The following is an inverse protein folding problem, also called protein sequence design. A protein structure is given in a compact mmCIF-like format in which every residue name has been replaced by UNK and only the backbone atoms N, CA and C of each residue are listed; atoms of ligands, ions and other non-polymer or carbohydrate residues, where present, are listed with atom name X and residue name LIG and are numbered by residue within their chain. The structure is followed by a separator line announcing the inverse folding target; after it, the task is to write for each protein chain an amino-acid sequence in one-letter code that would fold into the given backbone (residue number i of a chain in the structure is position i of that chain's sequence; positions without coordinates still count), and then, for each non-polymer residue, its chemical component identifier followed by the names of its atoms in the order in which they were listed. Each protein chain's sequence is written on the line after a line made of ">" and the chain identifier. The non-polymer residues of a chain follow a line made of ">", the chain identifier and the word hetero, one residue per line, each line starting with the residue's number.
data_IF_348144621790
#
_entry.id   IF_348144621790
#
_cell.length_a   1.000
_cell.length_b   1.000
_cell.length_c   1.000
_cell.angle_alpha   90.00
_cell.angle_beta   90.00
_cell.angle_gamma   90.00
#
_symmetry.space_group_name_H-M   'P 1'
#
loop_
_entity.id
_entity.type
_entity.pdbx_description
1 polymer ?
#
# COMPACT_ATOMS: atom_id res chain seq x y z
N UNK A 1 -22.48 15.61 -12.33
CA UNK A 1 -22.26 15.65 -13.11
C UNK A 1 -20.74 16.15 -13.60
N UNK A 2 -20.13 15.75 -14.39
CA UNK A 2 -18.70 16.49 -15.01
C UNK A 2 -19.38 17.53 -15.63
N UNK A 3 -19.02 18.79 -15.54
CA UNK A 3 -18.40 19.79 -16.38
C UNK A 3 -18.29 19.88 -17.90
N UNK A 4 -17.23 18.65 -17.88
CA UNK A 4 -16.75 18.38 -19.22
C UNK A 4 -17.38 17.14 -19.97
N UNK A 5 -17.68 17.16 -21.44
CA UNK A 5 -18.06 15.93 -22.07
C UNK A 5 -17.11 15.03 -22.59
N UNK A 6 -17.44 13.92 -22.90
CA UNK A 6 -16.06 12.96 -22.87
C UNK A 6 -15.37 13.40 -24.09
N UNK A 7 -15.67 14.31 -25.08
CA UNK A 7 -14.76 15.31 -26.00
C UNK A 7 -13.76 16.13 -25.26
N UNK A 8 -14.55 17.05 -24.33
CA UNK A 8 -13.62 17.98 -23.51
C UNK A 8 -12.83 17.32 -22.44
N UNK A 9 -13.15 16.08 -21.96
CA UNK A 9 -12.13 15.65 -20.61
C UNK A 9 -10.48 16.01 -20.53
N UNK A 10 -10.14 16.91 -19.46
CA UNK A 10 -8.53 16.93 -19.49
C UNK A 10 -8.16 15.54 -19.54
N UNK A 11 -7.06 15.52 -20.62
CA UNK A 11 -5.56 14.47 -19.78
C UNK A 11 -5.57 14.51 -19.09
N UNK A 12 -5.56 13.46 -18.11
CA UNK A 12 -5.11 13.15 -16.90
C UNK A 12 -3.81 11.49 -17.05
N UNK A 13 -2.82 11.94 -16.42
CA UNK A 13 -1.73 11.27 -16.35
C UNK A 13 -1.40 10.75 -14.66
N UNK A 14 -1.58 9.37 -14.50
CA UNK A 14 -1.09 9.28 -13.41
C UNK A 14 0.01 8.58 -13.55
N UNK A 15 1.46 8.55 -12.68
CA UNK A 15 2.51 8.32 -12.65
C UNK A 15 1.84 6.40 -11.23
N UNK A 16 2.29 5.57 -11.65
CA UNK A 16 1.81 4.53 -10.38
C UNK A 16 0.55 3.72 -10.61
N UNK A 17 0.53 2.81 -10.69
CA UNK A 17 -0.36 1.91 -11.14
C UNK A 17 -0.31 1.05 -9.42
N UNK A 18 0.02 1.52 -8.28
CA UNK A 18 -0.56 1.41 -7.04
C UNK A 18 -1.84 1.18 -6.73
N UNK A 19 -1.91 0.68 -5.14
CA UNK A 19 -3.25 1.40 -4.93
C UNK A 19 -3.75 2.35 -4.92
N UNK A 20 -3.12 3.51 -4.45
CA UNK A 20 -3.35 4.72 -4.92
C UNK A 20 -3.95 5.20 -6.12
N UNK A 21 -2.84 4.83 -7.06
CA UNK A 21 -3.13 5.21 -8.55
C UNK A 21 -4.40 4.42 -9.18
N UNK A 22 -4.56 3.29 -8.81
CA UNK A 22 -5.69 2.29 -9.35
C UNK A 22 -6.75 2.76 -8.84
N UNK A 23 -7.19 2.90 -7.59
CA UNK A 23 -8.04 3.79 -7.16
C UNK A 23 -8.72 5.31 -7.46
N UNK A 24 -7.13 5.95 -7.84
CA UNK A 24 -7.69 7.26 -8.34
C UNK A 24 -7.93 7.06 -9.87
N UNK A 25 -7.40 6.24 -10.45
CA UNK A 25 -7.91 6.48 -11.99
C UNK A 25 -9.84 5.61 -12.00
N UNK A 26 -10.05 5.08 -10.98
CA UNK A 26 -11.61 4.81 -10.81
C UNK A 26 -12.37 5.97 -10.18
N UNK A 27 -11.70 6.76 -9.20
CA UNK A 27 -12.46 8.25 -8.47
C UNK A 27 -12.46 8.92 -9.52
N UNK A 28 -11.78 9.49 -10.36
CA UNK A 28 -11.45 10.29 -11.64
C UNK A 28 -12.86 9.65 -12.55
N UNK A 29 -12.47 8.51 -12.81
CA UNK A 29 -13.80 7.71 -13.83
C UNK A 29 -15.62 8.06 -12.82
N UNK A 30 -15.60 7.64 -11.99
CA UNK A 30 -16.56 7.91 -10.98
C UNK A 30 -16.95 9.44 -11.23
N UNK A 31 -15.90 10.14 -10.92
CA UNK A 31 -16.69 11.41 -11.02
C UNK A 31 -16.46 12.24 -13.02
N UNK A 32 -16.80 11.35 -13.77
CA UNK A 32 -17.03 11.69 -15.13
C UNK A 32 -15.91 12.22 -16.23
N UNK A 33 -14.48 11.52 -15.62
CA UNK A 33 -13.12 12.02 -16.06
C UNK A 33 -12.80 10.81 -16.34
N UNK A 34 -12.83 10.95 -18.16
CA UNK A 34 -12.45 9.78 -18.84
C UNK A 34 -10.98 9.87 -19.47
N UNK A 35 -10.58 10.44 -19.53
CA UNK A 35 -9.01 10.68 -20.46
C UNK A 35 -8.29 10.40 -19.09
N UNK A 36 -8.13 9.36 -18.95
CA UNK A 36 -6.86 9.07 -17.79
C UNK A 36 -5.96 8.11 -18.15
N UNK A 37 -5.03 8.41 -18.04
CA UNK A 37 -4.21 7.18 -18.22
C UNK A 37 -2.58 6.73 -16.97
N UNK A 38 -2.40 5.63 -16.65
CA UNK A 38 -1.43 5.38 -15.94
C UNK A 38 -0.35 4.79 -16.47
N UNK A 39 0.70 5.56 -16.20
CA UNK A 39 1.99 4.69 -16.06
C UNK A 39 2.78 3.96 -15.12
N UNK A 40 3.35 2.68 -15.28
CA UNK A 40 3.73 2.03 -14.22
C UNK A 40 5.32 1.22 -14.26
N UNK A 41 5.88 0.93 -13.58
CA UNK A 41 7.60 1.15 -13.64
C UNK A 41 7.55 -0.28 -14.17
N UNK A 42 6.70 -1.55 -13.52
CA UNK A 42 6.30 -2.80 -13.45
C UNK A 42 6.14 -3.11 -15.13
N UNK A 43 7.14 -3.77 -15.63
CA UNK A 43 6.60 -4.15 -17.03
C UNK A 43 5.44 -5.45 -16.96
N UNK A 44 5.46 -5.72 -15.64
CA UNK A 44 4.43 -7.11 -15.14
C UNK A 44 3.60 -6.59 -14.33
N UNK A 45 2.56 -6.22 -14.48
CA UNK A 45 1.48 -5.89 -13.06
C UNK A 45 1.21 -7.77 -12.39
N UNK A 46 2.43 -8.08 -11.55
CA UNK A 46 2.63 -9.07 -10.37
C UNK A 46 1.86 -9.08 -9.24
N UNK A 47 1.11 -10.07 -9.07
CA UNK A 47 0.60 -9.33 -7.53
C UNK A 47 0.96 -10.29 -6.69
N UNK A 48 2.80 -9.61 -6.24
CA UNK A 48 3.38 -9.58 -4.89
C UNK A 48 2.98 -8.95 -4.01
N UNK A 49 2.80 -9.71 -2.48
CA UNK A 49 2.82 -8.90 -1.55
C UNK A 49 2.93 -9.46 -0.41
N UNK A 50 2.59 -8.70 1.16
CA UNK A 50 1.79 -9.63 2.12
C UNK A 50 0.81 -9.03 2.33
N UNK A 51 0.13 -9.37 3.80
CA UNK A 51 -0.95 -9.03 4.26
C UNK A 51 -1.20 -7.08 4.28
N UNK A 52 -2.15 -6.76 3.95
CA UNK A 52 -2.57 -5.35 4.46
C UNK A 52 -3.84 -4.76 5.49
N UNK A 53 -4.36 -3.87 5.57
CA UNK A 53 -5.33 -3.90 6.60
C UNK A 53 -6.14 -2.53 5.80
N UNK A 54 -7.56 -2.93 5.52
CA UNK A 54 -8.00 -1.33 5.16
C UNK A 54 -8.82 -0.82 5.86
N UNK A 55 -9.07 0.27 6.96
CA UNK A 55 -9.63 0.96 7.80
C UNK A 55 -10.76 1.32 7.20
N UNK A 56 -12.03 1.34 7.84
CA UNK A 56 -13.20 1.58 7.70
C UNK A 56 -13.37 2.73 6.25
N UNK A 57 -12.73 3.80 6.62
CA UNK A 57 -12.97 5.23 6.11
C UNK A 57 -12.29 4.70 4.23
N UNK A 58 -11.50 3.87 4.38
CA UNK A 58 -11.29 2.88 3.34
C UNK A 58 -12.17 2.54 2.74
N UNK A 59 -12.91 1.37 2.93
CA UNK A 59 -13.41 0.63 2.93
C UNK A 59 -14.46 1.48 2.53
N UNK A 60 -15.28 2.29 3.07
CA UNK A 60 -16.21 3.41 2.43
C UNK A 60 -16.09 3.69 1.05
N UNK A 61 -14.89 4.11 1.09
CA UNK A 61 -14.73 4.95 -0.33
C UNK A 61 -15.26 3.45 -1.44
N UNK A 62 -14.27 2.47 -1.43
CA UNK A 62 -14.11 1.20 -2.21
C UNK A 62 -15.59 0.92 -2.49
N UNK A 63 -16.33 0.97 -1.41
CA UNK A 63 -17.35 0.66 -1.20
C UNK A 63 -18.28 1.54 -2.29
N UNK A 64 -18.59 3.15 -2.36
CA UNK A 64 -19.27 3.77 -3.20
C UNK A 64 -18.89 3.66 -4.38
N UNK A 65 -17.34 2.72 -5.25
CA UNK A 65 -16.70 2.62 -6.20
C UNK A 65 -17.30 1.46 -6.27
N UNK A 66 -18.29 1.14 -5.75
CA UNK A 66 -19.27 -0.41 -6.05
C UNK A 66 -17.88 -1.96 -5.97
N UNK A 67 -17.08 -1.64 -5.68
CA UNK A 67 -16.33 -2.75 -4.84
C UNK A 67 -16.17 -3.54 -3.98
N UNK A 68 -17.18 -3.23 -3.24
CA UNK A 68 -17.78 -3.98 -1.90
C UNK A 68 -17.64 -5.69 -2.04
N UNK A 69 -18.79 -6.08 -3.03
CA UNK A 69 -18.80 -7.63 -3.03
C UNK A 69 -17.71 -8.56 -3.80
N UNK A 70 -16.68 -8.35 -4.29
CA UNK A 70 -15.41 -8.33 -4.57
C UNK A 70 -14.19 -8.32 -3.34
N UNK A 71 -14.64 -7.28 -2.45
CA UNK A 71 -13.99 -7.19 -1.20
C UNK A 71 -14.39 -8.03 -0.31
N UNK A 72 -15.57 -8.62 -0.22
CA UNK A 72 -16.41 -9.24 0.80
C UNK A 72 -15.88 -10.45 -0.15
N UNK A 73 -15.61 -11.09 -0.72
CA UNK A 73 -15.27 -12.11 -1.32
C UNK A 73 -14.46 -12.79 -0.58
N UNK A 74 -12.86 -11.77 -1.07
CA UNK A 74 -11.54 -12.39 -0.45
C UNK A 74 -11.06 -11.78 -0.01
N UNK A 75 -11.38 -11.06 1.00
CA UNK A 75 -11.08 -10.64 2.21
C UNK A 75 -11.71 -10.84 3.90
N UNK A 76 -10.97 -10.56 4.49
CA UNK A 76 -11.22 -11.19 5.63
C UNK A 76 -11.54 -10.15 6.71
N UNK A 77 -13.09 -10.36 7.02
CA UNK A 77 -13.61 -8.88 7.47
C UNK A 77 -13.03 -8.72 9.40
N UNK A 78 -12.34 -7.82 9.65
CA UNK A 78 -11.36 -8.14 11.20
C UNK A 78 -12.63 -7.89 11.94
N UNK A 79 -11.99 -8.53 12.89
CA UNK A 79 -12.95 -8.25 14.43
C UNK A 79 -12.81 -7.30 15.38
N UNK A 80 -11.87 -7.61 15.91
CA UNK A 80 -10.95 -7.82 17.17
C UNK A 80 -9.30 -6.83 16.57
N UNK A 81 -8.80 -6.61 17.44
CA UNK A 81 -7.17 -6.05 17.56
C UNK A 81 -6.82 -6.35 19.19
N UNK A 82 -6.10 -7.17 19.06
CA UNK A 82 -5.72 -8.13 20.07
C UNK A 82 -4.30 -7.89 20.82
N UNK A 83 -3.62 -7.51 21.85
CA UNK A 83 -2.55 -7.28 22.28
C UNK A 83 -1.89 -8.43 23.25
N UNK A 84 -0.81 -8.98 23.12
CA UNK A 84 -0.36 -10.19 24.54
C UNK A 84 1.10 -9.86 24.61
N UNK A 85 1.71 -10.24 25.68
CA UNK A 85 2.65 -10.47 26.04
C UNK A 85 3.36 -11.62 25.12
N UNK A 86 4.52 -12.10 25.04
CA UNK A 86 5.17 -12.76 24.23
C UNK A 86 5.18 -14.20 25.02
N UNK A 87 4.24 -14.19 25.77
CA UNK A 87 3.85 -15.50 26.07
C UNK A 87 2.35 -16.06 26.10
N UNK A 88 2.07 -15.13 25.29
CA UNK A 88 0.49 -15.53 24.62
C UNK A 88 -0.63 -14.56 25.78
N UNK A 89 -0.55 -13.96 26.63
CA UNK A 89 -1.51 -13.80 27.62
C UNK A 89 -2.13 -12.10 26.73
N UNK A 90 -3.01 -11.90 27.44
CA UNK A 90 -4.22 -11.08 26.53
C UNK A 90 -3.55 -10.06 28.13
N UNK A 91 -3.30 -8.75 27.09
CA UNK A 91 -3.02 -6.91 27.86
C UNK A 91 -4.09 -6.54 27.59
N UNK A 92 -4.41 -6.46 25.89
CA UNK A 92 -5.59 -5.24 25.98
C UNK A 92 -6.12 -6.12 24.66
N UNK A 93 -7.67 -5.93 24.36
CA UNK A 93 -8.71 -6.33 23.14
C UNK A 93 -9.15 -5.06 23.12
N UNK A 94 -9.75 -4.96 21.92
CA UNK A 94 -10.80 -3.67 20.97
C UNK A 94 -11.31 -4.23 20.00
N UNK A 95 -12.94 -3.93 19.72
CA UNK A 95 -13.59 -4.07 18.58
C UNK A 95 -12.76 -3.53 17.44
N UNK A 96 -13.03 -3.75 16.28
CA UNK A 96 -12.85 -3.80 14.66
C UNK A 96 -14.07 -3.72 13.72
N UNK A 97 -13.92 -2.40 12.74
CA UNK A 97 -14.85 -2.16 11.97
C UNK A 97 -16.16 -2.23 12.44
N UNK A 98 -17.01 -2.72 11.71
CA UNK A 98 -18.82 -2.65 12.44
C UNK A 98 -18.65 -3.36 13.76
N UNK A 99 -17.62 -4.54 14.29
CA UNK A 99 -17.96 -4.94 15.79
C UNK A 99 -17.79 -3.27 16.47
N UNK A 100 -16.96 -2.20 15.83
CA UNK A 100 -17.13 -1.31 16.73
C UNK A 100 -17.55 -0.19 16.85
N UNK A 101 -18.92 -0.41 16.08
CA UNK A 101 -19.56 0.65 15.77
C UNK A 101 -19.93 1.42 14.45
N UNK A 102 -19.10 0.80 13.99
CA UNK A 102 -18.63 1.69 12.27
C UNK A 102 -19.31 1.21 11.11
N UNK A 103 -19.99 1.93 10.18
CA UNK A 103 -21.29 1.18 9.06
C UNK A 103 -20.07 0.39 8.24
N UNK A 104 -18.61 0.95 8.18
CA UNK A 104 -18.27 -0.60 7.24
C UNK A 104 -16.95 -0.88 7.92
N UNK A 105 -17.08 -2.46 7.00
CA UNK A 105 -16.01 -3.21 7.96
C UNK A 105 -14.43 -2.82 8.22
N UNK A 106 -13.77 -3.13 8.78
CA UNK A 106 -12.06 -3.08 8.29
C UNK A 106 -11.67 -4.70 7.64
N UNK A 107 -11.17 -4.47 7.18
CA UNK A 107 -10.66 -5.34 6.08
C UNK A 107 -9.14 -6.13 6.25
N UNK A 108 -8.67 -7.26 6.14
CA UNK A 108 -7.52 -7.86 6.39
C UNK A 108 -7.41 -8.69 4.82
N UNK A 109 -6.26 -8.47 4.04
CA UNK A 109 -6.47 -8.71 2.47
C UNK A 109 -4.90 -8.78 2.18
N UNK A 110 -5.27 -10.17 1.14
CA UNK A 110 -3.87 -10.12 0.74
C UNK A 110 -3.81 -8.71 -0.24
N UNK A 111 -2.44 -8.44 -0.65
CA UNK A 111 -2.15 -7.24 -1.10
C UNK A 111 -2.37 -7.15 -2.61
N UNK A 112 -2.09 -8.47 -3.15
CA UNK A 112 -2.47 -8.80 -4.72
C UNK A 112 -3.50 -9.37 -4.63
N UNK A 113 -4.94 -9.69 -3.97
CA UNK A 113 -6.11 -9.76 -4.26
C UNK A 113 -6.53 -8.24 -4.58
N UNK A 114 -6.45 -7.69 -3.43
CA UNK A 114 -6.89 -6.29 -3.24
C UNK A 114 -6.21 -5.37 -4.95
N UNK A 115 -5.03 -5.57 -5.07
CA UNK A 115 -4.47 -5.31 -6.71
C UNK A 115 -5.17 -5.58 -7.68
N UNK A 116 -5.47 -6.72 -7.75
CA UNK A 116 -6.28 -7.41 -8.53
C UNK A 116 -7.48 -7.22 -9.12
N UNK A 117 -7.83 -6.78 -8.10
CA UNK A 117 -9.71 -6.02 -7.93
C UNK A 117 -9.81 -5.19 -8.48
N UNK A 118 -8.68 -3.90 -8.05
CA UNK A 118 -8.34 -2.19 -8.56
C UNK A 118 -8.14 -2.34 -9.80
N UNK A 119 -7.33 -3.51 -10.46
CA UNK A 119 -7.02 -3.57 -11.57
C UNK A 119 -7.88 -4.04 -12.57
N UNK A 120 -8.78 -4.91 -12.20
CA UNK A 120 -9.66 -5.31 -13.32
C UNK A 120 -11.08 -4.19 -13.54
N UNK A 121 -11.60 -3.79 -12.11
CA UNK A 121 -12.26 -2.62 -12.46
C UNK A 121 -11.54 -1.48 -13.18
N UNK A 122 -10.36 -1.36 -13.05
CA UNK A 122 -10.04 0.18 -14.22
C UNK A 122 -10.19 -0.68 -15.86
N UNK A 123 -9.53 -1.52 -15.95
CA UNK A 123 -9.62 -2.13 -17.18
C UNK A 123 -10.83 -2.55 -17.59
N UNK A 124 -11.82 -2.85 -16.84
CA UNK A 124 -13.32 -2.76 -17.20
C UNK A 124 -13.99 -1.44 -17.51
N UNK A 125 -13.74 -0.66 -16.65
CA UNK A 125 -14.10 0.92 -16.52
C UNK A 125 -13.52 2.13 -17.45
N UNK A 126 -12.12 2.27 -17.93
CA UNK A 126 -11.37 2.57 -18.80
C UNK A 126 -10.76 2.63 -19.71
N UNK A 127 -10.59 0.53 -20.14
CA UNK A 127 -10.01 -0.02 -20.82
C UNK A 127 -8.69 -0.59 -20.78
N UNK A 128 -8.33 -1.74 -21.67
CA UNK A 128 -6.84 -1.98 -21.40
C UNK A 128 -5.95 -0.63 -21.54
N UNK A 129 -5.98 0.27 -22.35
CA UNK A 129 -4.84 1.37 -22.88
C UNK A 129 -4.85 2.80 -21.92
N UNK A 130 -6.06 2.31 -20.78
CA UNK A 130 -5.59 3.13 -19.43
C UNK A 130 -4.68 2.64 -18.66
N UNK A 131 -3.74 1.61 -18.99
CA UNK A 131 -2.70 1.04 -18.53
C UNK A 131 -1.35 1.09 -19.33
N UNK A 132 0.01 1.69 -19.36
CA UNK A 132 1.23 1.36 -19.53
C UNK A 132 2.28 0.82 -18.73
N UNK A 133 2.61 -0.58 -18.81
CA UNK A 133 3.75 -1.03 -18.30
C UNK A 133 4.79 -0.57 -18.52
N UNK A 134 5.94 -1.14 -18.18
CA UNK A 134 7.63 -0.63 -18.22
C UNK A 134 8.09 0.39 -18.63
N UNK A 135 6.92 1.52 -18.19
CA UNK A 135 7.08 3.15 -18.42
C UNK A 135 7.19 3.70 -17.03
N UNK A 136 8.66 3.77 -16.41
CA UNK A 136 8.67 4.41 -15.14
C UNK A 136 9.05 6.18 -15.65
N UNK A 137 8.13 7.18 -15.03
CA UNK A 137 8.71 8.09 -14.79
C UNK A 137 9.78 8.36 -14.22
N UNK A 138 10.55 9.73 -14.59
CA UNK A 138 11.94 10.17 -13.93
C UNK A 138 11.61 11.72 -13.67
N UNK A 139 11.07 12.26 -14.67
CA UNK A 139 10.69 13.75 -14.25
C UNK A 139 9.72 14.11 -14.82
N UNK A 140 8.84 15.74 -14.40
CA UNK A 140 8.17 16.42 -15.41
C UNK A 140 8.83 17.43 -15.47
N UNK A 141 7.99 18.54 -16.73
CA UNK A 141 8.08 19.86 -16.71
C UNK A 141 6.73 20.44 -16.85
N UNK A 142 6.54 21.48 -16.36
CA UNK A 142 5.38 22.11 -16.92
C UNK A 142 5.30 23.27 -17.00
N UNK A 143 4.77 24.22 -17.96
CA UNK A 143 4.54 25.90 -18.14
C UNK A 143 3.48 25.99 -17.31
N UNK A 144 3.52 27.37 -16.93
CA UNK A 144 2.93 28.11 -15.80
C UNK A 144 2.19 28.80 -16.95
N UNK A 145 2.49 29.43 -18.37
CA UNK A 145 1.53 30.35 -19.05
C UNK A 145 1.28 29.09 -19.82
N UNK A 146 -0.01 28.73 -20.61
CA UNK A 146 -0.56 28.29 -21.67
C UNK A 146 0.55 28.90 -22.68
N UNK A 147 1.04 27.71 -23.60
CA UNK A 147 1.59 27.97 -24.75
C UNK A 147 0.54 27.16 -26.01
N UNK A 148 0.32 27.61 -27.09
CA UNK A 148 -0.33 27.13 -28.08
C UNK A 148 0.26 25.77 -28.66
N UNK A 149 -0.45 24.81 -28.81
CA UNK A 149 0.05 23.54 -29.38
C UNK A 149 0.99 22.73 -28.51
N UNK A 150 1.48 23.54 -27.15
CA UNK A 150 2.36 22.57 -26.33
C UNK A 150 1.13 22.08 -25.12
N UNK A 151 1.75 21.12 -24.75
CA UNK A 151 1.02 20.36 -23.30
C UNK A 151 1.40 21.19 -21.98
N UNK A 152 0.44 21.47 -20.95
CA UNK A 152 1.15 22.69 -19.92
C UNK A 152 2.04 21.58 -18.96
N UNK A 153 1.57 19.99 -19.25
CA UNK A 153 2.68 19.15 -18.11
C UNK A 153 3.09 18.35 -19.59
N UNK A 154 4.22 18.20 -19.40
CA UNK A 154 5.40 16.64 -19.79
C UNK A 154 6.01 16.08 -18.93
N UNK A 155 5.24 14.87 -18.74
CA UNK A 155 6.23 13.88 -18.41
C UNK A 155 7.10 12.79 -18.60
N UNK A 156 8.06 12.76 -18.49
CA UNK A 156 9.71 11.90 -19.16
C UNK A 156 9.47 10.19 -18.40
N UNK A 157 9.19 9.71 -19.06
CA UNK A 157 9.49 8.03 -18.86
C UNK A 157 10.93 7.44 -19.52
N UNK A 158 11.41 6.24 -18.51
CA UNK A 158 12.96 6.25 -18.96
C UNK A 158 12.86 5.63 -20.44
N UNK A 159 11.98 4.86 -21.32
CA UNK A 159 11.92 3.88 -22.25
C UNK A 159 11.95 4.86 -23.01
N UNK A 160 11.18 5.98 -23.43
CA UNK A 160 10.49 6.61 -24.03
C UNK A 160 11.22 7.87 -24.81
N UNK A 161 11.49 8.06 -26.00
CA UNK A 161 12.68 9.15 -26.67
C UNK A 161 11.48 10.86 -26.72
N UNK A 162 9.74 10.59 -26.43
CA UNK A 162 9.02 11.35 -26.29
C UNK A 162 8.15 11.84 -24.91
N UNK A 163 7.91 12.66 -24.24
CA UNK A 163 7.34 13.09 -22.81
C UNK A 163 5.88 12.43 -23.61
N UNK A 164 4.89 11.75 -22.24
CA UNK A 164 3.46 12.09 -22.17
C UNK A 164 3.18 13.57 -21.73
N UNK A 165 2.01 14.01 -22.72
CA UNK A 165 1.50 15.40 -22.82
C UNK A 165 0.46 15.52 -22.19
N UNK A 166 0.38 15.88 -20.87
CA UNK A 166 -1.22 15.93 -19.89
C UNK A 166 -1.65 17.01 -19.58
N UNK A 167 -2.69 17.76 -19.21
CA UNK A 167 -3.55 18.47 -18.73
C UNK A 167 -3.78 18.96 -17.33
N UNK A 168 -2.85 17.44 -16.22
CA UNK A 168 -2.95 16.98 -15.09
C UNK A 168 -1.66 15.99 -14.71
N UNK A 169 -0.85 16.32 -13.96
CA UNK A 169 -0.28 15.20 -13.56
C UNK A 169 -0.25 14.65 -12.17
N UNK A 170 -0.61 13.26 -11.76
CA UNK A 170 -0.31 12.56 -10.27
C UNK A 170 0.75 11.83 -10.07
N UNK A 171 1.37 12.38 -9.27
CA UNK A 171 2.32 11.56 -8.55
C UNK A 171 2.05 9.95 -7.77
N UNK A 172 1.38 9.22 -8.12
CA UNK A 172 1.14 7.85 -7.64
C UNK A 172 2.02 7.08 -7.11
N UNK A 173 3.72 7.52 -7.28
CA UNK A 173 4.91 6.19 -7.84
C UNK A 173 5.30 6.16 -6.41
N UNK A 174 4.96 5.61 -5.54
CA UNK A 174 5.43 5.06 -4.30
C UNK A 174 6.62 6.43 -3.21
N UNK A 175 6.64 5.61 -2.04
CA UNK A 175 8.06 6.42 -1.47
C UNK A 175 9.53 6.72 -2.44
N UNK A 176 9.78 6.43 -3.41
CA UNK A 176 10.57 6.42 -4.23
C UNK A 176 10.44 7.50 -5.51
N UNK A 177 8.79 8.48 -5.02
CA UNK A 177 8.52 9.82 -6.43
C UNK A 177 9.81 9.97 -6.84
N UNK A 178 9.58 9.93 -8.34
CA UNK A 178 10.37 10.71 -9.39
C UNK A 178 9.52 12.20 -9.37
N UNK A 179 8.41 11.87 -9.21
CA UNK A 179 7.76 13.36 -9.12
C UNK A 179 7.90 14.37 -7.74
N UNK A 180 8.01 13.67 -6.45
CA UNK A 180 8.54 13.88 -4.99
C UNK A 180 9.75 14.75 -5.46
N UNK A 181 10.51 13.71 -5.87
CA UNK A 181 11.99 13.98 -6.11
C UNK A 181 12.23 15.40 -7.07
N UNK A 182 11.65 15.88 -8.25
CA UNK A 182 11.71 16.85 -8.90
C UNK A 182 11.00 18.18 -8.62
N UNK A 183 9.52 17.98 -7.29
CA UNK A 183 9.33 19.13 -6.64
C UNK A 183 9.78 19.97 -5.16
N UNK A 184 10.61 18.88 -4.51
CA UNK A 184 11.78 18.92 -3.65
C UNK A 184 12.69 18.21 -3.71
N UNK A 185 13.75 18.45 -5.20
CA UNK A 185 15.28 18.38 -4.87
C UNK A 185 16.33 18.29 -3.96
N UNK A 186 15.64 19.03 -2.87
CA UNK A 186 16.64 19.05 -1.95
C UNK A 186 16.49 18.48 -0.75
N UNK A 187 14.89 17.29 -1.06
CA UNK A 187 14.47 17.18 0.57
C UNK A 187 15.86 15.78 0.93
N UNK A 188 16.43 15.35 0.29
CA UNK A 188 17.19 14.17 0.66
C UNK A 188 16.48 13.15 0.44
N UNK A 189 16.91 11.54 0.87
CA UNK A 189 17.06 10.32 1.06
C UNK A 189 15.73 10.34 2.28
N UNK A 190 14.95 8.91 2.33
CA UNK A 190 13.68 8.65 3.16
C UNK A 190 14.80 8.50 4.91
N UNK A 191 13.86 8.93 5.67
CA UNK A 191 14.60 8.67 6.88
C UNK A 191 14.10 7.10 7.71
N UNK A 192 14.91 6.36 8.40
CA UNK A 192 15.06 5.07 8.87
C UNK A 192 14.70 5.92 10.35
N UNK A 193 13.95 5.10 10.95
CA UNK A 193 14.00 4.94 12.50
C UNK A 193 14.47 3.73 13.48
N UNK A 194 15.33 3.22 13.20
CA UNK A 194 15.95 2.33 13.31
C UNK A 194 15.66 0.96 14.13
N UNK A 195 14.66 0.75 13.01
CA UNK A 195 13.55 -0.45 13.37
C UNK A 195 13.45 -1.17 11.75
N UNK A 196 14.03 -2.56 12.00
CA UNK A 196 14.27 -3.47 11.04
C UNK A 196 12.64 -4.09 11.28
N UNK A 197 12.43 -4.80 9.73
CA UNK A 197 10.71 -5.50 9.60
C UNK A 197 11.04 -6.56 8.60
N UNK A 198 10.60 -7.37 9.38
CA UNK A 198 10.75 -8.88 7.95
C UNK A 198 9.10 -9.11 8.28
N UNK A 199 8.51 -9.88 7.12
CA UNK A 199 7.11 -10.44 7.01
C UNK A 199 7.27 -11.21 6.00
N UNK A 200 6.27 -11.85 6.45
CA UNK A 200 5.51 -13.02 5.12
C UNK A 200 4.54 -13.49 5.22
N UNK A 201 4.02 -13.94 4.32
CA UNK A 201 2.74 -14.69 4.45
C UNK A 201 2.96 -16.50 4.28
N UNK A 202 2.42 -17.16 5.37
CA UNK A 202 2.21 -18.61 5.58
C UNK A 202 1.23 -18.78 5.49
N UNK A 203 0.98 -20.34 4.87
CA UNK A 203 -0.43 -20.78 5.23
C UNK A 203 -0.21 -21.90 6.65
N UNK A 204 -1.30 -21.33 7.20
CA UNK A 204 -1.61 -22.39 8.53
C UNK A 204 -2.81 -22.22 9.60
N UNK A 205 -3.38 -22.73 10.55
CA UNK A 205 -4.43 -23.19 11.12
C UNK A 205 -4.68 -21.61 11.56
N UNK A 206 -6.07 -21.45 11.66
CA UNK A 206 -6.81 -20.27 12.19
C UNK A 206 -6.70 -20.04 13.09
N UNK A 207 -6.19 -19.36 13.95
CA UNK A 207 -6.30 -18.99 15.28
C UNK A 207 -7.39 -18.07 16.11
N UNK A 208 -7.50 -17.73 17.39
CA UNK A 208 -8.63 -17.51 18.06
C UNK A 208 -9.60 -17.75 17.04
N UNK A 209 -10.69 -16.52 16.16
CA UNK A 209 -12.32 -16.70 16.05
C UNK A 209 -11.43 -16.50 14.18
N UNK A 210 -10.22 -16.61 13.92
CA UNK A 210 -10.13 -16.25 12.56
C UNK A 210 -10.26 -15.29 11.49
N UNK A 211 -10.66 -13.92 13.18
CA UNK A 211 -11.00 -12.38 12.40
C UNK A 211 -10.25 -11.67 13.19
N UNK A 212 -9.25 -12.24 14.16
CA UNK A 212 -8.97 -11.29 14.73
C UNK A 212 -7.08 -11.23 14.40
N UNK A 213 -6.64 -9.95 14.54
CA UNK A 213 -5.18 -9.45 14.54
C UNK A 213 -4.92 -8.81 15.79
N UNK A 214 -3.39 -10.12 16.16
CA UNK A 214 -2.55 -9.91 17.16
C UNK A 214 -1.51 -8.96 17.18
N UNK A 215 -1.38 -8.34 18.20
CA UNK A 215 0.42 -7.61 18.35
C UNK A 215 1.08 -8.35 19.68
N UNK A 216 2.29 -8.92 19.36
CA UNK A 216 2.86 -9.80 20.16
C UNK A 216 3.73 -8.50 20.43
N UNK A 217 4.41 -8.83 22.01
CA UNK A 217 6.13 -8.21 22.27
C UNK A 217 5.46 -6.96 22.66
N UNK A 218 6.45 -5.86 22.35
CA UNK A 218 7.01 -4.58 22.45
C UNK A 218 7.45 -3.39 21.36
N UNK A 219 6.94 -2.31 21.25
CA UNK A 219 8.42 -1.82 20.26
C UNK A 219 9.52 -1.45 20.87
N UNK A 220 9.80 -1.37 22.56
CA UNK A 220 10.91 -0.80 23.01
C UNK A 220 11.99 -2.22 22.47
N UNK A 221 11.52 -3.36 22.05
CA UNK A 221 12.57 -4.57 21.64
C UNK A 221 12.43 -5.06 20.52
N UNK A 222 11.22 -5.97 20.83
CA UNK A 222 10.88 -6.70 19.55
C UNK A 222 9.04 -7.22 19.59
N UNK A 223 8.39 -6.77 18.04
CA UNK A 223 7.14 -6.88 18.53
C UNK A 223 6.37 -7.73 16.96
N UNK A 224 6.04 -8.55 17.30
CA UNK A 224 5.04 -9.80 15.97
C UNK A 224 3.88 -9.09 16.19
N UNK A 225 3.16 -8.75 14.52
CA UNK A 225 1.55 -8.55 14.55
C UNK A 225 1.52 -10.11 13.18
N UNK A 226 0.39 -10.52 13.55
CA UNK A 226 0.07 -11.29 13.09
C UNK A 226 -1.60 -11.23 12.55
N UNK A 227 -1.90 -11.81 11.26
CA UNK A 227 -3.38 -11.72 11.27
C UNK A 227 -3.62 -12.71 10.04
N UNK A 228 -4.95 -13.71 10.17
CA UNK A 228 -5.21 -14.27 8.67
C UNK A 228 -5.32 -13.01 7.92
N UNK A 229 -5.53 -13.20 6.24
CA UNK A 229 -5.68 -12.18 5.27
C UNK A 229 -6.65 -13.00 4.03
N UNK A 230 -7.02 -14.54 4.66
CA UNK A 230 -8.25 -15.02 3.92
C UNK A 230 -9.35 -15.93 4.95
N UNK A 231 -10.41 -16.21 4.47
CA UNK A 231 -11.06 -17.50 5.38
C UNK A 231 -10.36 -18.36 5.65
N UNK A 232 -10.71 -19.33 6.81
CA UNK A 232 -10.42 -20.46 7.07
C UNK A 232 -11.05 -21.24 5.60
N UNK A 233 -10.50 -22.39 5.48
CA UNK A 233 -10.74 -23.62 4.35
C UNK A 233 -11.55 -24.81 5.01
N UNK A 234 -12.11 -25.74 4.49
CA UNK A 234 -12.79 -26.64 4.74
C UNK A 234 -11.58 -27.52 6.13
N UNK A 235 -10.55 -26.90 5.88
CA UNK A 235 -9.71 -28.13 6.96
C UNK A 235 -8.98 -26.88 7.91
N UNK A 236 -10.18 -26.00 8.21
CA UNK A 236 -9.80 -24.92 8.93
C UNK A 236 -8.32 -23.63 8.67
N UNK A 237 -7.29 -24.22 7.74
CA UNK A 237 -6.06 -23.35 7.12
C UNK A 237 -6.58 -22.25 6.40
N UNK A 238 -5.82 -21.33 6.98
CA UNK A 238 -6.38 -19.81 6.46
C UNK A 238 -4.47 -19.38 6.12
N UNK A 239 -4.55 -18.44 5.11
CA UNK A 239 -3.20 -17.64 4.54
C UNK A 239 -3.25 -16.77 5.96
N UNK A 240 -2.11 -16.59 6.47
CA UNK A 240 -1.80 -15.53 7.93
C UNK A 240 -0.67 -14.85 7.46
N UNK A 241 -1.08 -13.58 7.75
CA UNK A 241 -0.41 -11.84 7.16
C UNK A 241 0.77 -12.51 8.56
N UNK A 242 1.77 -12.07 8.68
CA UNK A 242 2.99 -11.90 9.60
C UNK A 242 3.84 -10.79 9.30
N UNK A 243 4.06 -10.21 10.56
CA UNK A 243 5.45 -9.39 10.66
C UNK A 243 6.19 -9.18 12.12
N UNK A 244 7.16 -9.46 11.77
CA UNK A 244 8.42 -9.12 13.09
C UNK A 244 9.12 -7.94 13.07
N UNK A 245 8.96 -7.03 14.22
CA UNK A 245 9.80 -6.06 13.93
C UNK A 245 11.04 -5.88 15.31
N UNK A 246 11.69 -5.66 15.06
CA UNK A 246 12.96 -5.75 15.88
C UNK A 246 13.53 -4.03 15.44
N UNK A 247 13.99 -3.32 17.33
CA UNK A 247 14.74 -1.78 17.22
C UNK A 247 16.25 -2.82 16.91
N UNK A 248 16.62 -1.87 16.04
CA UNK A 248 18.65 -2.36 16.09
C UNK A 248 19.39 -1.33 16.51
N UNK A 249 20.18 -1.27 17.28
CA UNK A 249 21.17 -0.08 17.44
C UNK A 249 22.06 0.79 16.93
N UNK A 250 22.25 0.06 15.77
CA UNK A 250 22.90 0.82 14.69
C UNK A 250 21.85 1.77 13.81
N UNK A 251 20.71 2.01 13.96
CA UNK A 251 19.59 2.71 13.31
C UNK A 251 19.38 2.23 11.83
N UNK A 252 18.77 2.73 10.83
CA UNK A 252 18.66 2.61 9.19
C UNK A 252 19.81 3.23 8.55
N UNK A 253 20.99 3.15 8.34
CA UNK A 253 21.87 3.85 7.57
C UNK A 253 21.01 4.25 6.52
N UNK A 254 21.76 5.44 5.48
CA UNK A 254 21.35 6.06 4.36
C UNK A 254 21.14 5.03 3.30
N UNK A 255 22.21 4.35 3.33
CA UNK A 255 22.73 3.30 2.06
C UNK A 255 21.44 2.21 2.39
N UNK A 256 21.17 1.57 3.34
CA UNK A 256 20.09 0.78 3.43
C UNK A 256 18.60 1.45 3.51
N UNK A 257 18.30 2.66 3.55
CA UNK A 257 17.43 3.40 3.44
C UNK A 257 16.91 3.24 1.28
N UNK A 258 18.07 4.04 1.35
CA UNK A 258 18.03 3.65 -0.34
C UNK A 258 18.27 2.49 -1.38
N UNK A 259 19.18 1.57 -0.80
CA UNK A 259 18.92 0.73 -1.29
C UNK A 259 18.54 -0.56 -0.27
N UNK A 260 17.70 -0.18 0.04
CA UNK A 260 16.39 -1.37 0.54
C UNK A 260 16.37 -2.50 -0.64
N UNK A 261 16.73 -3.45 -1.28
CA UNK A 261 15.72 -4.48 -1.95
C UNK A 261 14.75 -5.48 -1.63
N UNK A 262 13.74 -4.12 -1.86
CA UNK A 262 11.92 -4.88 -1.19
C UNK A 262 11.97 -6.27 -1.62
N UNK A 263 12.65 -6.73 -2.80
CA UNK A 263 12.61 -7.93 -3.57
C UNK A 263 13.80 -9.35 -2.59
N UNK A 264 14.69 -8.74 -1.76
CA UNK A 264 15.49 -9.65 -1.45
C UNK A 264 14.57 -10.53 -0.30
N UNK A 265 15.10 -12.12 -0.52
CA UNK A 265 14.56 -12.78 0.41
C UNK A 265 15.57 -13.01 1.32
N UNK A 266 14.88 -13.31 3.00
CA UNK A 266 16.32 -14.21 4.10
C UNK A 266 15.81 -15.04 4.80
N UNK A 267 16.43 -16.33 5.28
CA UNK A 267 16.28 -17.24 5.76
C UNK A 267 15.21 -17.13 7.00
N UNK A 268 14.79 -18.03 6.95
CA UNK A 268 13.97 -17.57 8.50
C UNK A 268 14.62 -17.60 9.94
N UNK A 269 15.87 -18.10 9.72
CA UNK A 269 16.63 -18.13 11.09
C UNK A 269 17.00 -16.80 12.00
N UNK A 270 17.09 -15.61 10.86
CA UNK A 270 17.34 -14.68 10.80
C UNK A 270 16.05 -13.57 11.96
N UNK A 271 15.05 -13.75 11.35
CA UNK A 271 13.69 -13.78 12.46
C UNK A 271 13.78 -14.30 13.69
N UNK A 272 13.67 -15.73 13.63
CA UNK A 272 13.91 -16.45 14.82
C UNK A 272 14.83 -16.25 16.10
N UNK A 273 15.73 -15.76 15.62
CA UNK A 273 16.90 -15.58 16.58
C UNK A 273 16.17 -14.10 17.71
N UNK A 274 15.47 -13.37 16.88
CA UNK A 274 14.62 -12.30 17.71
C UNK A 274 13.84 -12.36 18.51
N UNK A 275 12.67 -13.71 18.46
CA UNK A 275 11.89 -14.18 19.22
C UNK A 275 12.17 -15.67 19.85
N UNK A 276 13.18 -15.23 20.08
CA UNK A 276 13.69 -16.91 20.45
C UNK A 276 12.83 -16.96 21.93
N UNK A 277 12.18 -18.17 22.42
CA UNK A 277 11.09 -18.43 23.97
C UNK A 277 10.20 -17.83 24.11
N UNK A 278 9.48 -16.97 22.40
CA UNK A 278 7.90 -16.73 22.79
C UNK A 278 7.31 -17.78 22.53
N UNK A 279 6.27 -17.69 23.20
CA UNK A 279 5.29 -18.81 23.34
C UNK A 279 3.67 -18.05 23.15
N UNK A 280 2.58 -19.18 22.39
CA UNK A 280 1.40 -18.82 22.56
C UNK A 280 0.72 -20.23 22.45
N UNK A 281 -0.47 -20.36 23.26
CA UNK A 281 -1.38 -21.42 23.03
C UNK A 281 -2.26 -21.52 21.82
N UNK A 282 -2.70 -20.01 21.11
CA UNK A 282 -3.39 -20.01 20.42
C UNK A 282 -3.28 -19.70 18.65
N UNK A 283 -1.35 -19.32 19.04
CA UNK A 283 -0.40 -19.21 17.39
C UNK A 283 0.80 -19.41 17.83
N UNK A 284 1.16 -20.77 16.72
CA UNK A 284 2.56 -21.16 16.71
C UNK A 284 3.65 -20.20 15.70
N UNK A 285 3.56 -19.30 16.29
CA UNK A 285 5.03 -17.98 15.48
C UNK A 285 5.72 -18.17 15.06
N UNK A 286 6.59 -19.33 15.53
CA UNK A 286 8.15 -19.69 15.07
C UNK A 286 7.52 -20.73 14.06
N UNK A 287 6.70 -21.88 13.81
CA UNK A 287 6.09 -22.75 13.19
C UNK A 287 5.44 -21.96 11.42
N UNK A 288 5.13 -20.67 11.62
CA UNK A 288 4.42 -19.69 11.15
C UNK A 288 5.52 -19.15 10.16
N UNK A 289 6.65 -18.69 10.89
CA UNK A 289 7.90 -17.81 10.66
C UNK A 289 8.50 -18.79 9.61
N UNK A 290 8.80 -20.59 10.06
CA UNK A 290 9.74 -21.20 10.01
C UNK A 290 9.10 -21.66 7.99
N UNK A 291 7.80 -21.56 8.35
CA UNK A 291 7.22 -22.15 7.17
C UNK A 291 6.70 -21.25 5.94
N UNK A 292 6.83 -19.87 5.73
CA UNK A 292 6.84 -19.42 5.06
C UNK A 292 8.16 -19.18 3.73
N UNK A 293 7.13 -19.39 2.37
CA UNK A 293 7.62 -19.34 1.17
C UNK A 293 8.91 -18.47 0.43
N UNK A 294 8.59 -17.44 1.25
CA UNK A 294 9.57 -15.98 1.15
C UNK A 294 9.71 -15.03 2.42
N UNK A 295 10.30 -14.59 2.56
CA UNK A 295 10.66 -13.49 4.05
C UNK A 295 11.47 -12.21 3.71
N UNK A 296 10.13 -11.41 3.21
CA UNK A 296 11.42 -9.76 2.76
C UNK A 296 11.77 -9.30 4.28
N UNK A 297 12.65 -8.76 4.16
CA UNK A 297 13.35 -7.41 4.87
C UNK A 297 13.48 -6.64 4.55
N UNK A 298 12.86 -5.10 5.60
CA UNK A 298 12.50 -3.98 5.33
C UNK A 298 13.00 -3.23 6.11
N UNK A 299 13.23 -1.83 5.24
CA UNK A 299 13.79 -0.81 6.90
C UNK A 299 12.23 0.07 6.87
N UNK A 300 12.78 -0.01 8.30
CA UNK A 300 11.37 1.36 8.61
C UNK A 300 11.43 2.35 7.99
N UNK A 301 11.25 3.21 7.34
CA UNK A 301 11.79 4.25 6.58
C UNK A 301 10.20 5.33 6.29
N UNK A 302 10.49 6.53 6.70
CA UNK A 302 9.60 7.70 6.03
C UNK A 302 10.19 9.10 5.76
N UNK A 303 9.59 9.95 5.97
CA UNK A 303 9.98 11.21 5.13
C UNK A 303 9.07 12.33 5.71
N UNK A 304 9.49 13.48 6.44
CA UNK A 304 9.13 14.62 6.66
C UNK A 304 7.77 15.48 5.94
N UNK A 305 6.73 15.75 6.39
CA UNK A 305 5.53 16.18 5.98
C UNK A 305 6.07 17.05 4.84
N UNK A 306 5.77 17.20 3.78
CA UNK A 306 6.20 18.62 2.88
C UNK A 306 4.82 19.58 3.38
N UNK A 307 5.45 20.78 2.60
CA UNK A 307 4.57 21.87 3.01
C UNK A 307 3.39 22.39 1.90
N UNK A 308 3.99 21.17 1.10
CA UNK A 308 3.04 21.19 0.02
C UNK A 308 2.65 19.86 -0.58
N UNK A 309 1.65 19.36 -1.12
CA UNK A 309 1.48 18.50 -2.35
C UNK A 309 1.48 19.01 -3.78
N UNK A 310 0.94 19.86 -4.00
CA UNK A 310 0.82 20.76 -5.46
C UNK A 310 1.97 21.41 -6.23
N UNK A 311 1.78 21.23 -7.20
CA UNK A 311 2.82 21.90 -7.61
C UNK A 311 2.02 22.60 -9.06
N UNK A 312 1.02 23.76 -9.13
CA UNK A 312 0.19 24.13 -10.32
C UNK A 312 -0.53 22.48 -11.04
N UNK A 313 -0.28 22.06 -11.58
CA UNK A 313 -0.96 21.20 -12.39
C UNK A 313 -0.46 19.75 -12.20
N UNK A 314 0.32 19.79 -11.22
CA UNK A 314 0.64 18.62 -10.28
C UNK A 314 0.69 18.19 -9.32
N UNK A 315 0.39 16.84 -8.94
CA UNK A 315 -0.13 16.96 -7.36
C UNK A 315 0.27 15.52 -7.01
N UNK A 316 0.85 15.30 -5.63
CA UNK A 316 1.65 13.90 -4.86
C UNK A 316 -0.09 13.24 -4.70
N UNK A 317 -0.22 12.09 -4.31
CA UNK A 317 -0.97 10.83 -3.59
C UNK A 317 -0.40 9.44 -3.13
N UNK A 318 -0.84 9.19 -1.67
CA UNK A 318 -0.22 8.22 -1.16
C UNK A 318 1.63 8.07 -0.75
N UNK A 319 1.88 7.18 -0.74
CA UNK A 319 3.32 7.00 -0.05
C UNK A 319 4.22 7.77 -1.18
N UNK A 320 4.07 8.56 -2.45
CA UNK A 320 4.35 9.66 -3.11
C UNK A 320 4.80 11.27 -1.99
N UNK A 321 3.36 11.48 -1.36
CA UNK A 321 2.87 12.61 -0.49
C UNK A 321 3.30 12.70 0.72
N UNK A 322 2.84 11.50 1.42
CA UNK A 322 2.69 11.04 2.83
C UNK A 322 3.10 9.20 3.17
N UNK A 323 4.55 9.18 2.66
CA UNK A 323 4.81 7.69 3.26
C UNK A 323 4.45 7.57 4.81
N UNK A 324 4.14 6.44 5.39
CA UNK A 324 3.82 6.25 6.42
C UNK A 324 4.66 5.13 7.14
N UNK A 325 5.23 4.82 8.17
CA UNK A 325 5.02 3.77 9.10
C UNK A 325 4.38 3.09 8.93
N UNK A 326 4.38 1.61 9.39
CA UNK A 326 3.26 0.58 8.88
C UNK A 326 2.52 0.86 10.25
N UNK A 327 2.82 1.05 11.18
CA UNK A 327 2.28 1.33 12.27
C UNK A 327 0.61 2.25 12.02
N UNK A 328 -0.17 0.72 13.22
CA UNK A 328 -1.74 1.65 13.21
C UNK A 328 -2.59 0.79 11.27
N UNK A 329 -1.61 0.28 10.38
CA UNK A 329 -1.70 -0.07 9.30
C UNK A 329 -2.81 1.01 8.21
N UNK A 330 -2.77 1.72 8.25
CA UNK A 330 -3.28 2.78 7.34
C UNK A 330 -3.18 3.58 6.28
N UNK A 331 -1.71 3.13 6.29
CA UNK A 331 -0.92 3.51 4.86
C UNK A 331 -2.11 3.56 3.26
N UNK A 332 -2.04 2.22 3.06
CA UNK A 332 -2.90 2.08 1.74
C UNK A 332 -4.58 2.85 1.94
N UNK A 333 -4.93 3.11 3.12
CA UNK A 333 -6.20 3.16 3.64
C UNK A 333 -6.08 5.10 3.51
N UNK A 334 -5.28 5.58 3.89
CA UNK A 334 -5.01 7.17 3.31
C UNK A 334 -5.08 7.48 1.55
N UNK A 335 -4.15 6.46 1.03
CA UNK A 335 -4.09 6.99 -0.23
C UNK A 335 -5.52 6.14 -1.17
N UNK A 336 -6.61 5.96 -0.50
CA UNK A 336 -7.33 5.09 -1.04
C UNK A 336 -8.39 6.95 -1.07
N UNK A 337 -8.44 7.14 0.95
CA UNK A 337 -8.94 8.54 0.77
C UNK A 337 -8.59 9.78 0.21
N UNK A 338 -7.23 9.92 -0.25
CA UNK A 338 -7.00 10.89 -1.21
C UNK A 338 -7.27 10.35 -2.64
N UNK A 339 -7.97 9.67 -3.33
CA UNK A 339 -8.20 9.38 -4.12
C UNK A 339 -9.28 9.43 -4.65
N UNK A 340 -10.12 9.88 -3.08
CA UNK A 340 -11.63 10.19 -3.33
C UNK A 340 -11.78 11.48 -3.05
N UNK A 341 -10.69 12.18 -2.23
CA UNK A 341 -10.58 13.84 -2.46
C UNK A 341 -10.63 14.37 -3.34
N UNK A 342 -9.76 14.10 -3.99
CA UNK A 342 -8.98 14.29 -5.83
C UNK A 342 -9.85 14.51 -6.88
#
# INVERSE_FOLDING_TARGET
>A
MSPYGRRNSPRILIAGAGIGGLTTALSLHAAGLYDVRMVEACPNMRAVGAGINLQPAAVRELTELGLAPALEKVAVATARLEYHHRFGGLIWSEPRGRAAGYNWPQYSVHRADLQEILLSAVLDRLGPEALVTGDRLVRYEQDRTPQPGRPPVRAYVANRPSPYGCDLLIGADGINSAVRATLYPHEGPPLGNGIRMWRGVTEGPAFLDGRTMVILGCNARVKAVAYPVTRPDESGRCLLNWVVESRTDDGVGEEEARGADWDRAVPPEEVLTHIEGWRSDFLDLHGVIAGAPRIGRYPMIDRDPLPTWIDGRVVLLGDAAHPLYPTGSNGASQAVVDARVL
#
